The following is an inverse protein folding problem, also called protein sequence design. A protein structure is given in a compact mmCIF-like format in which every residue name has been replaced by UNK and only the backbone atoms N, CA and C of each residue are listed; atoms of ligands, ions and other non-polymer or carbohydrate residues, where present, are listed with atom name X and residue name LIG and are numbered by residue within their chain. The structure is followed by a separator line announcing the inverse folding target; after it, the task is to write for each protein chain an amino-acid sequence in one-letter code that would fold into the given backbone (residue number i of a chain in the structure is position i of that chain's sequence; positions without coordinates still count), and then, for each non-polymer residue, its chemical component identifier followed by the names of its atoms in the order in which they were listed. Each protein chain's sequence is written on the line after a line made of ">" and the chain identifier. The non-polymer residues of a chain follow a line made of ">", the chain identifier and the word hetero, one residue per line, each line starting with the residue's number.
data_IF_186226796450
#
_entry.id   IF_186226796450
#
_cell.length_a   1.000
_cell.length_b   1.000
_cell.length_c   1.000
_cell.angle_alpha   90.00
_cell.angle_beta   90.00
_cell.angle_gamma   90.00
#
_symmetry.space_group_name_H-M   'P 1'
#
loop_
_entity.id
_entity.type
_entity.pdbx_description
1 polymer ?
#
# COMPACT_ATOMS: atom_id res chain seq x y z
N UNK A 1 -1.05 -15.47 -9.33
CA UNK A 1 -0.45 -14.49 -10.64
C UNK A 1 -0.53 -12.77 -10.20
N UNK A 2 0.17 -12.39 -10.69
CA UNK A 2 0.49 -10.71 -10.35
C UNK A 2 -0.43 -10.19 -11.66
N UNK A 3 -1.09 -9.33 -11.20
CA UNK A 3 -1.67 -8.14 -12.69
C UNK A 3 -0.46 -6.84 -12.25
N UNK A 4 -0.25 -6.61 -13.63
CA UNK A 4 0.32 -5.28 -13.87
C UNK A 4 -0.57 -4.15 -13.54
N UNK A 5 -0.04 -3.28 -12.24
CA UNK A 5 -0.79 -1.76 -12.05
C UNK A 5 -0.61 -0.70 -13.12
N UNK A 6 0.38 -1.08 -14.64
CA UNK A 6 1.25 0.00 -15.25
C UNK A 6 0.03 0.71 -15.93
N UNK A 7 -0.52 1.66 -16.09
CA UNK A 7 -1.57 2.43 -16.64
C UNK A 7 -1.25 3.10 -17.83
N UNK A 8 0.25 2.88 -18.32
CA UNK A 8 0.67 3.55 -19.29
C UNK A 8 1.43 2.11 -20.48
N UNK A 9 0.71 0.86 -20.07
CA UNK A 9 1.44 0.01 -21.10
C UNK A 9 0.81 0.06 -22.56
N UNK A 10 1.34 -0.80 -23.21
CA UNK A 10 0.66 -0.75 -24.53
C UNK A 10 -0.89 -1.67 -24.35
N UNK A 11 -1.63 -1.41 -25.58
CA UNK A 11 -2.95 -2.07 -25.13
C UNK A 11 -2.90 -4.35 -25.01
N UNK A 12 -2.17 -4.46 -26.14
CA UNK A 12 -1.55 -5.91 -25.75
C UNK A 12 -0.59 -6.11 -24.79
N UNK A 13 0.12 -5.74 -24.03
CA UNK A 13 0.91 -6.17 -23.10
C UNK A 13 -0.35 -5.82 -21.97
N UNK A 14 -1.27 -4.95 -21.45
CA UNK A 14 -2.01 -4.67 -21.04
C UNK A 14 -3.07 -5.62 -20.71
N UNK A 15 -3.71 -6.38 -21.91
CA UNK A 15 -4.33 -7.24 -22.17
C UNK A 15 -3.99 -8.82 -21.62
N UNK A 16 -2.45 -8.70 -22.30
CA UNK A 16 -1.92 -9.90 -21.97
C UNK A 16 -1.84 -9.97 -20.36
N UNK A 17 -1.28 -9.26 -19.86
CA UNK A 17 -0.85 -9.18 -18.20
C UNK A 17 -2.03 -9.65 -17.31
N UNK A 18 -3.30 -8.48 -17.67
CA UNK A 18 -4.18 -8.78 -16.97
C UNK A 18 -5.62 -9.55 -17.32
N UNK A 19 -5.66 -9.92 -18.63
CA UNK A 19 -6.95 -10.47 -19.39
C UNK A 19 -6.39 -12.02 -19.57
N UNK A 20 -5.73 -12.11 -20.64
CA UNK A 20 -5.05 -13.40 -20.62
C UNK A 20 -4.35 -14.29 -19.80
N UNK A 21 -3.63 -14.08 -18.71
CA UNK A 21 -3.00 -14.50 -17.45
C UNK A 21 -4.52 -14.94 -16.48
N UNK A 22 -5.71 -14.02 -16.28
CA UNK A 22 -6.73 -14.17 -15.63
C UNK A 22 -7.25 -15.72 -16.21
N UNK A 23 -7.90 -15.42 -17.33
CA UNK A 23 -8.58 -16.30 -18.22
C UNK A 23 -7.59 -18.13 -18.48
N UNK A 24 -6.26 -17.76 -18.52
CA UNK A 24 -5.67 -19.12 -17.90
C UNK A 24 -5.70 -19.76 -16.87
N UNK A 25 -5.75 -18.92 -15.93
CA UNK A 25 -6.11 -19.78 -14.86
C UNK A 25 -7.17 -20.14 -14.16
N UNK A 26 -8.36 -19.25 -15.20
CA UNK A 26 -9.69 -20.25 -14.96
C UNK A 26 -9.90 -20.86 -15.59
N UNK A 27 -8.74 -21.44 -16.95
CA UNK A 27 -9.42 -22.55 -17.33
C UNK A 27 -8.50 -23.48 -16.30
N UNK A 28 -7.23 -23.09 -16.20
CA UNK A 28 -6.91 -24.26 -14.81
C UNK A 28 -7.70 -24.57 -14.18
N UNK A 29 -8.58 -23.57 -13.25
CA UNK A 29 -9.23 -23.97 -12.22
C UNK A 29 -10.68 -24.77 -12.76
N UNK A 30 -10.95 -24.76 -14.04
CA UNK A 30 -12.23 -25.69 -14.77
C UNK A 30 -12.22 -26.69 -14.59
N UNK A 31 -10.15 -27.48 -14.86
CA UNK A 31 -9.94 -28.44 -14.57
C UNK A 31 -9.69 -29.84 -13.46
N UNK A 32 -10.05 -28.39 -12.00
CA UNK A 32 -9.65 -28.83 -10.59
C UNK A 32 -10.73 -29.22 -10.39
N UNK A 33 -11.13 -30.75 -10.27
CA UNK A 33 -13.00 -31.04 -9.68
C UNK A 33 -12.94 -30.46 -8.06
N UNK A 34 -11.46 -30.76 -7.69
CA UNK A 34 -11.58 -30.98 -6.02
C UNK A 34 -11.90 -29.27 -5.58
N UNK A 35 -11.43 -27.92 -6.52
CA UNK A 35 -11.56 -26.69 -6.46
C UNK A 35 -12.61 -26.21 -5.52
N UNK A 36 -12.90 -25.94 -3.93
CA UNK A 36 -13.88 -25.24 -3.17
C UNK A 36 -13.35 -23.33 -3.56
N UNK A 37 -12.56 -22.98 -3.89
CA UNK A 37 -13.07 -21.55 -4.17
C UNK A 37 -11.77 -20.79 -4.90
N UNK A 38 -12.19 -20.10 -5.69
CA UNK A 38 -11.48 -19.15 -6.86
C UNK A 38 -11.52 -17.68 -6.46
N UNK A 39 -10.37 -16.97 -5.75
CA UNK A 39 -10.08 -15.80 -5.37
C UNK A 39 -9.54 -15.18 -6.39
N UNK A 40 -10.30 -14.28 -6.88
CA UNK A 40 -9.69 -12.56 -7.90
C UNK A 40 -9.58 -11.47 -6.96
N UNK A 41 -8.03 -11.31 -6.95
CA UNK A 41 -8.01 -10.02 -6.52
C UNK A 41 -8.03 -8.40 -7.09
N UNK A 42 -8.87 -7.92 -7.49
CA UNK A 42 -9.21 -7.05 -8.13
C UNK A 42 -9.08 -5.75 -7.89
N UNK A 43 -10.16 -4.29 -7.80
CA UNK A 43 -10.26 -3.59 -7.77
C UNK A 43 -11.18 -2.89 -7.54
N UNK A 44 -11.55 -1.76 -6.68
CA UNK A 44 -13.13 -1.07 -6.20
C UNK A 44 -13.54 0.12 -7.43
N UNK A 45 -12.66 0.08 -8.01
CA UNK A 45 -12.09 1.25 -9.69
C UNK A 45 -12.68 0.69 -10.93
N UNK A 46 -12.27 -0.97 -10.92
CA UNK A 46 -13.72 -1.18 -11.92
C UNK A 46 -15.01 -0.66 -12.10
N UNK A 47 -15.37 -0.37 -11.31
CA UNK A 47 -16.63 0.26 -11.27
C UNK A 47 -16.24 1.93 -11.45
N UNK A 48 -16.86 2.56 -12.69
CA UNK A 48 -17.26 3.74 -12.66
C UNK A 48 -18.21 4.05 -11.99
N UNK A 49 -18.70 5.21 -11.37
CA UNK A 49 -19.68 5.95 -10.89
C UNK A 49 -20.31 6.17 -12.23
N UNK A 50 -21.72 5.79 -12.25
CA UNK A 50 -22.43 5.95 -13.74
C UNK A 50 -23.24 7.45 -14.36
N UNK A 51 -23.25 8.19 -12.78
CA UNK A 51 -23.46 9.80 -13.05
C UNK A 51 -23.33 10.06 -11.81
N UNK A 52 -22.67 11.16 -11.91
CA UNK A 52 -22.43 12.12 -9.78
C UNK A 52 -21.43 11.16 -8.76
N UNK A 53 -22.02 11.21 -7.82
CA UNK A 53 -20.90 10.83 -5.97
C UNK A 53 -22.59 8.97 -5.96
N UNK A 54 -22.72 8.86 -6.73
CA UNK A 54 -24.14 7.85 -6.83
C UNK A 54 -22.88 6.58 -6.15
N UNK A 55 -23.67 6.04 -5.57
CA UNK A 55 -23.75 4.49 -4.61
C UNK A 55 -23.15 3.58 -5.66
N UNK A 56 -21.62 2.63 -4.98
CA UNK A 56 -21.41 1.95 -5.86
C UNK A 56 -21.16 0.52 -5.46
N UNK A 57 -22.14 -0.45 -5.48
CA UNK A 57 -22.55 -1.22 -5.18
C UNK A 57 -22.04 -2.76 -5.31
N UNK A 58 -21.92 -3.69 -4.76
CA UNK A 58 -20.83 -4.91 -5.21
C UNK A 58 -21.43 -6.10 -6.08
N UNK A 59 -22.62 -5.95 -6.07
CA UNK A 59 -23.48 -6.76 -6.84
C UNK A 59 -23.43 -6.64 -8.42
N UNK A 60 -22.63 -5.60 -8.81
CA UNK A 60 -22.41 -5.46 -10.18
C UNK A 60 -21.31 -5.29 -10.72
N UNK A 61 -21.18 -6.52 -11.92
CA UNK A 61 -20.54 -6.55 -12.45
C UNK A 61 -20.25 -5.78 -14.11
N UNK A 62 -19.73 -5.03 -14.69
CA UNK A 62 -20.26 -4.71 -16.09
C UNK A 62 -19.77 -5.90 -17.27
N UNK A 63 -20.62 -5.66 -18.03
CA UNK A 63 -20.35 -6.59 -19.05
C UNK A 63 -20.33 -5.89 -20.70
N UNK A 64 -18.95 -6.64 -21.31
CA UNK A 64 -18.56 -5.60 -22.15
C UNK A 64 -18.63 -6.57 -23.72
N UNK A 65 -19.77 -7.59 -23.94
CA UNK A 65 -20.03 -7.93 -24.98
C UNK A 65 -20.32 -7.18 -26.54
N UNK A 66 -20.95 -6.28 -26.07
CA UNK A 66 -21.04 -5.62 -27.20
C UNK A 66 -20.27 -3.93 -26.95
N UNK A 67 -19.49 -3.70 -26.05
CA UNK A 67 -19.01 -2.44 -25.73
C UNK A 67 -17.84 -1.95 -27.26
N UNK A 68 -17.95 -1.03 -27.57
CA UNK A 68 -17.09 -0.39 -28.90
C UNK A 68 -15.57 -0.51 -28.15
N UNK A 69 -14.70 -0.21 -28.78
CA UNK A 69 -13.57 -0.62 -28.77
C UNK A 69 -12.64 0.26 -27.63
N UNK A 70 -12.93 1.56 -27.56
CA UNK A 70 -12.42 2.72 -26.98
C UNK A 70 -13.02 2.43 -25.29
N UNK A 71 -14.41 1.73 -25.23
CA UNK A 71 -14.67 1.59 -24.60
C UNK A 71 -14.19 0.28 -23.41
N UNK A 72 -13.81 -1.04 -24.20
CA UNK A 72 -12.90 -2.34 -24.00
C UNK A 72 -11.60 -1.26 -23.85
N UNK A 73 -11.35 -0.91 -24.40
CA UNK A 73 -9.80 -0.19 -23.88
C UNK A 73 -9.70 0.41 -22.46
N UNK A 74 -10.71 1.29 -22.05
CA UNK A 74 -10.82 2.31 -20.72
C UNK A 74 -10.96 0.64 -20.15
N UNK A 75 -12.09 -0.53 -20.39
CA UNK A 75 -11.79 -1.85 -19.31
C UNK A 75 -11.10 -2.35 -19.26
N UNK A 76 -10.07 -2.36 -19.99
CA UNK A 76 -8.52 -3.36 -19.73
C UNK A 76 -7.85 -2.25 -19.00
N UNK A 77 -7.57 -1.66 -18.84
CA UNK A 77 -6.77 -0.81 -18.17
C UNK A 77 -7.23 -0.57 -16.52
N UNK A 78 -8.61 -0.65 -16.49
CA UNK A 78 -8.91 -0.63 -15.03
C UNK A 78 -9.34 -1.98 -14.51
N UNK A 79 -9.00 -3.28 -15.51
CA UNK A 79 -9.18 -4.58 -14.66
C UNK A 79 -10.91 -4.54 -15.29
N UNK A 80 -12.25 -3.83 -15.44
CA UNK A 80 -13.09 -4.42 -15.48
C UNK A 80 -13.39 -5.48 -16.70
N UNK A 81 -12.50 -5.55 -17.38
CA UNK A 81 -13.07 -6.33 -18.72
C UNK A 81 -12.06 -7.81 -17.88
N UNK A 82 -11.85 -7.80 -17.46
CA UNK A 82 -10.55 -8.83 -16.39
C UNK A 82 -12.32 -9.81 -15.85
N UNK A 83 -12.70 -9.04 -14.43
CA UNK A 83 -13.66 -9.35 -14.27
C UNK A 83 -14.99 -9.76 -14.89
N UNK A 84 -15.42 -9.00 -15.65
CA UNK A 84 -16.47 -9.24 -16.62
C UNK A 84 -16.40 -10.64 -17.36
N UNK A 85 -15.58 -11.32 -17.78
CA UNK A 85 -14.57 -12.53 -18.50
C UNK A 85 -14.69 -13.59 -17.65
N UNK A 86 -13.95 -13.21 -16.48
CA UNK A 86 -14.33 -14.33 -15.52
C UNK A 86 -15.55 -14.89 -15.02
N UNK A 87 -16.68 -13.55 -14.80
CA UNK A 87 -18.02 -14.39 -14.48
C UNK A 87 -18.55 -14.71 -15.67
N UNK A 88 -18.21 -13.58 -16.59
CA UNK A 88 -19.44 -14.82 -18.05
C UNK A 88 -18.70 -15.96 -18.05
N UNK A 89 -17.71 -16.55 -17.99
CA UNK A 89 -16.75 -17.62 -18.36
C UNK A 89 -16.12 -18.87 -17.24
N UNK A 90 -16.91 -18.08 -16.13
CA UNK A 90 -16.46 -18.88 -15.12
C UNK A 90 -16.82 -20.92 -14.96
N UNK A 91 -18.01 -20.62 -15.58
CA UNK A 91 -19.10 -21.99 -15.65
C UNK A 91 -19.53 -22.86 -14.19
N UNK A 92 -18.62 -23.80 -13.82
CA UNK A 92 -19.02 -24.25 -12.27
C UNK A 92 -17.90 -23.51 -11.18
N UNK A 93 -17.05 -22.86 -11.75
CA UNK A 93 -15.87 -22.63 -10.96
C UNK A 93 -16.68 -21.47 -9.77
N UNK A 94 -16.20 -21.77 -8.66
CA UNK A 94 -16.42 -20.94 -7.27
C UNK A 94 -16.12 -19.83 -7.73
N UNK A 95 -16.10 -18.29 -7.96
CA UNK A 95 -15.52 -17.56 -7.93
C UNK A 95 -16.24 -16.42 -6.89
N UNK A 96 -15.04 -16.04 -6.36
CA UNK A 96 -15.10 -14.91 -5.63
C UNK A 96 -14.09 -13.64 -6.29
N UNK A 97 -14.89 -12.58 -6.41
CA UNK A 97 -14.08 -11.02 -6.51
C UNK A 97 -13.34 -10.26 -5.50
N UNK A 98 -12.24 -10.58 -5.17
CA UNK A 98 -12.34 -9.35 -3.89
C UNK A 98 -11.89 -7.96 -4.20
N UNK A 99 -12.33 -6.56 -4.37
CA UNK A 99 -12.13 -5.36 -4.81
C UNK A 99 -11.75 -4.17 -4.22
N UNK A 100 -10.69 -4.49 -3.52
CA UNK A 100 -10.03 -3.42 -2.43
C UNK A 100 -9.98 -2.03 -3.01
N UNK A 101 -10.04 -1.04 -2.54
CA UNK A 101 -9.79 0.77 -2.54
C UNK A 101 -8.38 0.70 -2.33
N UNK A 102 -7.64 1.86 -2.23
CA UNK A 102 -6.46 2.41 -1.92
C UNK A 102 -5.60 1.47 -0.81
N UNK A 103 -4.99 0.54 -1.45
CA UNK A 103 -4.26 -0.13 -0.13
C UNK A 103 -2.65 0.60 -0.05
N UNK A 104 -2.47 0.46 1.63
CA UNK A 104 -1.29 0.91 2.28
C UNK A 104 -1.13 -0.15 3.34
N UNK A 105 -0.32 0.95 4.24
CA UNK A 105 0.21 0.03 5.27
C UNK A 105 -0.50 -0.67 6.23
N UNK A 106 -0.09 -1.73 6.52
CA UNK A 106 -1.17 -2.64 7.93
C UNK A 106 -1.43 -1.66 9.34
N UNK A 107 -2.76 -2.03 9.50
CA UNK A 107 -3.29 -1.33 10.43
C UNK A 107 -2.54 -2.12 12.45
N UNK A 108 -2.71 -3.82 11.79
CA UNK A 108 -2.42 -4.46 12.64
C UNK A 108 -1.37 -5.64 12.63
N UNK A 109 -1.02 -6.19 11.63
CA UNK A 109 -0.44 -7.28 10.98
C UNK A 109 0.16 -7.45 9.80
N UNK A 110 1.57 -7.57 9.51
CA UNK A 110 2.00 -8.68 10.60
C UNK A 110 2.99 -6.96 12.05
N UNK A 111 2.63 -6.22 12.19
CA UNK A 111 2.37 -5.32 12.99
C UNK A 111 2.45 -3.91 12.10
N UNK A 112 1.74 -2.55 13.36
CA UNK A 112 1.37 -1.43 12.72
C UNK A 112 1.90 -1.55 11.82
N UNK A 113 1.55 -0.21 10.57
CA UNK A 113 2.86 0.81 10.08
C UNK A 113 3.11 -0.35 8.74
N UNK A 114 3.32 -1.81 9.02
CA UNK A 114 4.65 -2.69 7.77
C UNK A 114 3.94 -1.55 6.77
N UNK A 115 5.04 -1.47 5.80
CA UNK A 115 4.54 -0.90 4.28
C UNK A 115 5.82 -1.39 3.53
N UNK A 116 5.25 -1.79 2.35
CA UNK A 116 7.61 -2.53 1.49
C UNK A 116 6.93 -1.83 0.25
N UNK A 117 5.91 -1.13 0.03
CA UNK A 117 6.39 -0.53 -1.15
C UNK A 117 5.87 1.29 -1.27
N UNK A 118 6.16 1.71 -2.03
CA UNK A 118 5.53 3.36 -2.72
C UNK A 118 3.97 3.35 -3.33
N UNK A 119 3.58 2.91 -3.52
CA UNK A 119 2.31 2.97 -3.85
C UNK A 119 1.40 3.55 -3.76
N UNK A 120 0.35 3.96 -4.78
CA UNK A 120 -0.68 4.97 -4.43
C UNK A 120 -0.54 5.76 -3.38
N UNK A 121 -0.84 5.90 -2.47
CA UNK A 121 -1.13 7.07 -1.20
C UNK A 121 0.29 7.28 -1.03
N UNK A 122 1.17 6.19 -0.60
CA UNK A 122 2.45 6.24 0.19
C UNK A 122 3.67 6.74 -0.49
N UNK A 123 3.34 6.96 -2.07
CA UNK A 123 4.46 7.60 -2.77
C UNK A 123 4.39 9.64 -2.25
N UNK A 124 2.99 9.60 -2.04
CA UNK A 124 2.72 11.13 -1.58
C UNK A 124 3.16 11.03 -0.37
N UNK A 125 2.66 10.96 0.49
CA UNK A 125 3.57 10.33 1.97
C UNK A 125 4.32 10.91 1.69
N UNK A 126 5.92 9.83 1.22
CA UNK A 126 7.24 9.65 1.03
C UNK A 126 7.41 10.85 0.25
N UNK A 127 6.75 11.34 -0.69
CA UNK A 127 7.29 12.57 -1.41
C UNK A 127 7.89 14.06 -0.70
N UNK A 128 6.21 13.99 0.54
CA UNK A 128 6.29 15.05 0.97
C UNK A 128 7.32 14.99 2.46
N UNK A 129 7.39 13.67 2.71
CA UNK A 129 8.28 13.48 3.67
C UNK A 129 9.91 13.90 3.57
N UNK A 130 10.43 13.84 2.01
CA UNK A 130 11.90 13.95 1.53
C UNK A 130 11.80 15.31 1.36
N UNK A 131 10.72 15.84 1.07
CA UNK A 131 10.66 17.68 0.92
C UNK A 131 10.67 17.51 -0.69
N UNK A 132 10.00 16.83 -2.06
CA UNK A 132 9.96 16.63 -2.91
C UNK A 132 8.82 17.42 -3.14
N UNK A 133 7.85 17.35 -2.45
CA UNK A 133 6.57 17.64 -2.85
C UNK A 133 5.96 18.95 -2.54
N UNK A 134 5.72 19.88 -2.96
CA UNK A 134 5.42 21.50 -2.43
C UNK A 134 4.00 21.90 -3.41
N UNK A 135 3.07 21.04 -3.83
CA UNK A 135 2.03 21.39 -4.40
C UNK A 135 1.32 20.20 -4.96
N UNK A 136 -0.29 20.05 -4.64
CA UNK A 136 -0.66 19.23 -4.77
C UNK A 136 -1.76 19.18 -5.62
N UNK A 137 -2.30 19.04 -7.24
CA UNK A 137 -3.20 19.15 -7.64
C UNK A 137 -4.30 18.31 -7.43
N UNK A 138 -5.25 18.98 -5.98
CA UNK A 138 -6.39 17.92 -5.90
C UNK A 138 -7.69 18.82 -4.93
N UNK A 139 -8.64 18.45 -4.94
CA UNK A 139 -9.89 19.39 -4.17
C UNK A 139 -9.80 18.57 -2.63
N UNK A 140 -9.58 19.76 -1.93
CA UNK A 140 -9.57 19.56 -0.75
C UNK A 140 -10.62 18.48 0.44
N UNK A 141 -11.63 18.41 -0.25
CA UNK A 141 -12.81 18.22 0.07
C UNK A 141 -13.79 16.75 -0.47
N UNK A 142 -12.95 16.25 -1.17
CA UNK A 142 -12.54 14.95 -2.04
C UNK A 142 -12.50 13.89 -0.57
N UNK A 143 -13.14 12.78 -0.30
CA UNK A 143 -12.47 11.65 0.00
C UNK A 143 -11.67 10.92 -0.76
N UNK A 144 -10.95 10.01 -0.11
CA UNK A 144 -9.63 9.14 -0.54
C UNK A 144 -10.76 7.54 0.45
N UNK A 145 -11.09 6.93 -0.27
CA UNK A 145 -11.08 5.39 0.66
C UNK A 145 -9.73 4.75 0.26
N UNK A 146 -9.16 4.82 1.79
CA UNK A 146 -8.10 3.95 2.00
C UNK A 146 -7.90 2.76 3.26
N UNK A 147 -7.72 1.77 2.50
CA UNK A 147 -7.94 0.29 3.19
C UNK A 147 -6.41 0.02 3.64
N UNK A 148 -6.50 -0.68 5.07
CA UNK A 148 -5.34 -1.36 5.56
C UNK A 148 -4.61 -2.66 4.78
N UNK A 149 -3.42 -2.76 4.16
CA UNK A 149 -3.26 -4.19 3.31
C UNK A 149 -3.38 -5.59 4.33
N UNK A 150 -3.50 -5.51 5.45
CA UNK A 150 -3.66 -6.65 6.67
C UNK A 150 -5.18 -6.86 6.39
N UNK A 151 -6.60 -5.66 6.43
CA UNK A 151 -7.68 -5.54 5.88
C UNK A 151 -7.83 -6.70 4.81
N UNK A 152 -7.21 -6.48 3.55
CA UNK A 152 -7.40 -6.97 1.89
C UNK A 152 -6.69 -8.45 2.13
N UNK A 153 -5.86 -8.75 2.88
CA UNK A 153 -5.29 -9.99 3.16
C UNK A 153 -6.57 -11.29 3.92
N UNK A 154 -6.66 -10.44 4.94
CA UNK A 154 -7.99 -11.33 5.52
C UNK A 154 -9.56 -11.45 4.90
N UNK A 155 -9.93 -10.20 4.15
CA UNK A 155 -11.02 -10.68 2.63
C UNK A 155 -9.99 -11.91 2.09
N UNK A 156 -9.29 -11.37 1.43
CA UNK A 156 -8.70 -12.66 0.45
C UNK A 156 -8.92 -14.46 1.14
N UNK A 157 -8.25 -14.37 2.50
CA UNK A 157 -8.11 -15.56 3.01
C UNK A 157 -9.60 -15.76 3.43
N UNK A 158 -10.45 -15.17 3.78
CA UNK A 158 -12.14 -15.35 3.85
C UNK A 158 -12.54 -15.55 3.04
N UNK A 159 -12.76 -15.33 1.46
CA UNK A 159 -12.80 -15.25 0.79
C UNK A 159 -12.65 -17.14 -0.06
N UNK A 160 -11.69 -17.09 0.22
CA UNK A 160 -11.14 -18.74 -0.30
C UNK A 160 -11.54 -19.37 0.73
N UNK A 161 -11.70 -19.11 1.95
CA UNK A 161 -12.17 -20.36 2.95
C UNK A 161 -13.74 -20.56 3.03
N UNK A 162 -14.58 -19.53 2.88
CA UNK A 162 -16.08 -19.36 2.50
C UNK A 162 -16.68 -20.72 1.88
N UNK A 163 -17.29 -21.53 2.74
CA UNK A 163 -18.44 -22.62 1.99
C UNK A 163 -19.12 -21.67 0.40
N UNK A 164 -18.76 -21.92 -0.36
CA UNK A 164 -19.31 -21.66 -1.56
C UNK A 164 -19.94 -22.62 -1.88
N UNK A 165 -21.16 -22.27 -3.13
CA UNK A 165 -22.08 -23.43 -4.07
C UNK A 165 -21.39 -23.02 -4.92
N UNK A 166 -20.97 -24.21 -5.58
CA UNK A 166 -20.49 -24.25 -7.24
C UNK A 166 -21.76 -23.82 -8.44
N UNK A 167 -22.68 -23.43 -8.55
CA UNK A 167 -24.30 -23.42 -9.04
C UNK A 167 -24.54 -21.90 -8.22
N UNK A 168 -23.97 -21.20 -7.29
CA UNK A 168 -24.38 -20.03 -7.07
C UNK A 168 -23.71 -19.21 -7.84
N UNK A 169 -24.30 -17.45 -8.36
CA UNK A 169 -23.42 -16.63 -8.96
C UNK A 169 -22.12 -16.16 -8.12
N UNK A 170 -21.32 -15.58 -8.77
CA UNK A 170 -20.28 -15.36 -8.38
C UNK A 170 -19.93 -14.37 -7.10
N UNK A 171 -19.18 -14.30 -6.02
CA UNK A 171 -19.52 -13.04 -4.94
C UNK A 171 -18.43 -12.40 -5.65
N UNK A 172 -19.05 -11.26 -5.06
CA UNK A 172 -18.30 -9.85 -5.36
C UNK A 172 -18.21 -9.32 -3.85
N UNK A 173 -16.80 -8.81 -3.31
CA UNK A 173 -16.82 -8.11 -2.15
C UNK A 173 -16.09 -7.13 -2.36
N UNK A 174 -16.54 -6.00 -1.45
CA UNK A 174 -15.81 -4.96 -1.30
C UNK A 174 -15.23 -4.44 -0.60
N UNK A 175 -13.76 -4.35 -0.70
CA UNK A 175 -12.88 -4.37 0.44
C UNK A 175 -12.40 -2.91 0.94
N UNK A 176 -13.33 -2.11 1.26
CA UNK A 176 -13.33 -0.55 1.41
C UNK A 176 -13.32 -0.04 2.81
N UNK A 177 -12.95 0.98 2.95
CA UNK A 177 -13.10 1.90 4.19
C UNK A 177 -14.51 2.03 4.07
N UNK A 178 -15.18 2.50 3.24
CA UNK A 178 -16.47 3.42 2.43
C UNK A 178 -16.63 4.65 3.58
N UNK A 179 -17.28 5.00 3.23
CA UNK A 179 -17.60 6.80 3.27
C UNK A 179 -17.31 7.07 4.77
N UNK A 180 -17.89 7.01 5.84
CA UNK A 180 -17.53 6.67 6.91
C UNK A 180 -16.10 6.97 7.46
N UNK A 181 -15.80 5.98 7.19
CA UNK A 181 -13.98 5.90 7.56
C UNK A 181 -13.41 6.44 6.68
N UNK A 182 -13.73 7.12 5.46
CA UNK A 182 -12.82 7.81 4.44
C UNK A 182 -12.36 9.21 4.99
N UNK A 183 -11.27 9.63 4.93
CA UNK A 183 -10.91 11.05 5.32
C UNK A 183 -10.54 11.79 3.74
N UNK A 184 -10.84 13.22 3.78
CA UNK A 184 -10.69 13.41 2.74
C UNK A 184 -9.25 14.22 2.33
N UNK A 185 -9.06 14.55 1.16
CA UNK A 185 -8.15 14.97 0.98
C UNK A 185 -6.87 15.99 1.72
N UNK A 186 -7.84 17.16 1.98
CA UNK A 186 -7.32 18.04 2.84
C UNK A 186 -7.05 17.27 4.42
N UNK A 187 -7.59 16.90 5.13
CA UNK A 187 -7.35 15.92 6.21
C UNK A 187 -5.94 15.24 6.05
N UNK A 188 -6.10 14.16 4.86
CA UNK A 188 -4.94 13.25 4.85
C UNK A 188 -3.21 14.31 4.80
N UNK A 189 -3.69 15.43 4.17
CA UNK A 189 -2.79 16.44 3.80
C UNK A 189 -2.52 16.94 5.43
N UNK A 190 -3.44 17.64 6.11
CA UNK A 190 -3.00 18.23 7.45
C UNK A 190 -2.13 17.14 8.09
N UNK A 191 -2.60 15.86 8.48
CA UNK A 191 -1.78 14.71 8.72
C UNK A 191 -0.44 14.22 8.76
N UNK A 192 -0.38 13.94 7.66
CA UNK A 192 1.42 14.25 7.11
C UNK A 192 2.31 15.28 7.00
N UNK A 193 1.12 16.23 7.53
CA UNK A 193 2.11 17.61 7.23
C UNK A 193 2.62 18.05 8.45
N UNK A 194 1.80 17.92 9.89
CA UNK A 194 2.09 17.87 11.27
C UNK A 194 2.93 16.99 11.87
N UNK A 195 2.92 15.72 10.95
CA UNK A 195 3.84 14.17 11.20
C UNK A 195 5.25 15.01 10.97
N UNK A 196 5.57 14.84 9.78
CA UNK A 196 6.79 15.46 8.83
C UNK A 196 7.33 16.89 9.82
N UNK A 197 6.49 17.98 9.69
CA UNK A 197 7.07 19.37 10.29
C UNK A 197 7.52 18.39 11.92
N UNK A 198 7.49 17.50 12.70
CA UNK A 198 7.78 17.70 13.96
C UNK A 198 9.16 16.75 14.11
N UNK A 199 9.30 15.89 12.66
CA UNK A 199 10.55 15.02 12.11
C UNK A 199 11.43 15.81 11.37
N UNK A 200 11.80 16.60 11.36
CA UNK A 200 12.59 17.38 10.44
C UNK A 200 13.67 17.19 10.19
N UNK A 201 14.04 16.71 11.43
CA UNK A 201 15.86 16.23 11.57
C UNK A 201 16.19 14.87 10.02
N UNK A 202 15.14 14.30 9.94
CA UNK A 202 15.61 13.00 8.65
C UNK A 202 15.03 13.51 7.18
N UNK A 203 14.44 14.89 6.87
CA UNK A 203 14.14 15.04 5.88
C UNK A 203 14.84 15.87 4.23
N UNK A 204 15.32 15.29 3.37
CA UNK A 204 16.38 15.79 2.91
C UNK A 204 16.07 17.74 2.77
N UNK A 205 14.44 17.88 2.36
CA UNK A 205 14.63 19.27 2.52
C UNK A 205 13.05 19.30 3.25
N UNK A 206 13.37 20.24 3.99
CA UNK A 206 12.19 20.91 4.87
C UNK A 206 10.90 20.77 3.79
N UNK A 207 10.16 19.91 4.39
CA UNK A 207 8.50 19.52 3.97
C UNK A 207 7.60 20.65 3.77
N UNK A 208 6.88 21.57 3.23
CA UNK A 208 6.13 22.35 3.21
C UNK A 208 5.28 22.10 1.65
N UNK A 209 4.09 22.64 2.18
CA UNK A 209 2.76 22.34 0.68
C UNK A 209 2.79 24.47 0.99
N UNK A 210 2.44 24.71 -0.74
CA UNK A 210 2.49 25.72 -0.81
C UNK A 210 0.68 25.78 -1.66
N UNK A 211 0.61 24.98 -2.27
CA UNK A 211 -1.00 25.15 -2.53
C UNK A 211 -1.51 23.46 -2.58
N UNK A 212 -2.90 23.58 -2.40
CA UNK A 212 -3.46 22.86 -2.69
C UNK A 212 -4.69 23.26 -3.43
N UNK A 213 -5.09 22.66 -4.44
CA UNK A 213 -6.30 23.77 -5.18
C UNK A 213 -6.74 22.63 -6.54
N UNK A 214 -7.74 23.12 -7.25
CA UNK A 214 -7.58 22.27 -8.53
C UNK A 214 -7.09 22.38 -9.23
N UNK A 215 -6.30 21.32 -10.28
CA UNK A 215 -5.45 21.05 -11.18
C UNK A 215 -5.71 22.52 -12.82
N UNK A 216 -7.20 22.72 -12.55
CA UNK A 216 -7.52 23.83 -13.93
C UNK A 216 -6.71 24.84 -13.74
N UNK A 217 -6.11 25.48 -12.27
CA UNK A 217 -4.75 26.06 -12.57
C UNK A 217 -3.75 26.55 -13.05
N UNK A 218 -3.64 27.33 -14.12
CA UNK A 218 -2.14 26.88 -14.81
C UNK A 218 -1.18 27.34 -14.14
N UNK A 219 -0.63 28.25 -12.70
CA UNK A 219 0.14 28.61 -11.60
C UNK A 219 0.52 27.11 -11.21
N UNK A 220 -0.46 26.39 -10.58
CA UNK A 220 -0.53 25.42 -9.77
C UNK A 220 0.57 24.49 -10.63
N UNK A 221 -0.78 23.86 -12.13
CA UNK A 221 0.31 22.96 -12.91
C UNK A 221 1.50 23.39 -13.19
N UNK A 222 1.83 24.71 -13.17
CA UNK A 222 3.64 25.11 -13.23
C UNK A 222 4.48 24.27 -12.25
N UNK A 223 3.47 25.00 -11.40
CA UNK A 223 4.45 24.87 -9.89
C UNK A 223 4.82 22.88 -9.57
N UNK A 224 3.78 22.23 -9.70
CA UNK A 224 3.83 21.03 -9.94
C UNK A 224 4.89 20.27 -10.76
N UNK A 225 4.85 20.80 -12.15
CA UNK A 225 5.33 20.50 -13.25
C UNK A 225 7.47 20.67 -13.04
N UNK A 226 7.01 21.88 -12.08
CA UNK A 226 8.23 22.12 -11.43
C UNK A 226 9.02 20.88 -10.49
N UNK A 227 8.43 20.53 -9.40
CA UNK A 227 8.58 19.66 -8.56
C UNK A 227 8.28 18.40 -9.53
N UNK A 228 8.47 17.82 -10.37
CA UNK A 228 8.16 16.90 -11.41
C UNK A 228 9.86 16.56 -12.33
N UNK A 229 10.27 18.13 -12.74
CA UNK A 229 11.08 17.94 -13.20
C UNK A 229 12.62 17.78 -12.37
N UNK A 230 12.32 18.50 -10.82
CA UNK A 230 13.41 17.53 -9.76
C UNK A 230 13.26 16.39 -9.79
N UNK A 231 12.75 15.63 -9.73
CA UNK A 231 12.56 14.05 -10.06
C UNK A 231 12.83 13.46 -11.39
N UNK A 232 12.35 14.27 -12.45
CA UNK A 232 13.30 13.51 -13.85
C UNK A 232 14.92 13.83 -13.96
N UNK A 233 15.50 15.25 -13.20
CA UNK A 233 16.83 15.43 -13.00
C UNK A 233 17.42 14.57 -12.05
N UNK A 234 17.02 13.69 -10.83
CA UNK A 234 17.23 12.70 -10.14
C UNK A 234 17.03 11.25 -11.03
N UNK A 235 16.50 10.98 -11.63
CA UNK A 235 16.27 9.94 -12.43
C UNK A 235 17.40 9.35 -12.85
N UNK A 236 17.49 10.85 -14.05
CA UNK A 236 18.73 10.78 -14.86
C UNK A 236 20.37 10.90 -14.00
N UNK A 237 20.41 11.53 -13.16
CA UNK A 237 21.28 11.41 -11.73
C UNK A 237 21.74 9.51 -11.65
N UNK A 238 20.63 9.29 -10.77
CA UNK A 238 20.89 7.75 -10.09
C UNK A 238 21.00 6.83 -11.44
N UNK A 239 20.38 7.12 -12.85
CA UNK A 239 21.08 6.44 -14.20
C UNK A 239 22.57 6.64 -14.46
N UNK A 240 22.98 7.61 -13.96
CA UNK A 240 24.52 8.53 -14.91
C UNK A 240 25.51 7.23 -13.49
N UNK A 241 24.80 7.42 -12.26
CA UNK A 241 25.72 6.85 -11.20
C UNK A 241 25.71 4.98 -10.80
N UNK A 242 25.18 4.63 -11.88
CA UNK A 242 24.96 2.86 -12.16
C UNK A 242 23.38 2.83 -11.23
N UNK A 243 23.53 3.62 -10.61
CA UNK A 243 21.90 3.39 -9.55
C UNK A 243 20.29 2.93 -10.18
N UNK A 244 20.69 2.05 -10.62
CA UNK A 244 19.53 0.92 -11.86
C UNK A 244 18.32 1.08 -10.72
N UNK A 245 18.48 1.02 -9.47
CA UNK A 245 16.87 0.69 -8.98
C UNK A 245 16.38 2.07 -8.01
N UNK A 246 17.43 3.12 -8.06
CA UNK A 246 16.53 4.15 -7.72
C UNK A 246 16.24 5.14 -8.93
N UNK A 247 16.93 4.50 -9.85
CA UNK A 247 16.18 5.46 -11.17
C UNK A 247 15.08 4.71 -11.43
N UNK A 248 14.37 3.08 -11.40
CA UNK A 248 12.88 2.81 -11.45
C UNK A 248 11.88 3.36 -10.39
N UNK A 249 12.71 3.33 -9.41
CA UNK A 249 11.56 3.83 -8.06
C UNK A 249 11.34 5.09 -8.35
N UNK A 250 11.93 6.65 -8.88
CA UNK A 250 11.65 7.37 -9.42
C UNK A 250 10.71 7.77 -10.72
N UNK A 251 11.22 7.07 -11.02
CA UNK A 251 10.18 6.43 -12.80
C UNK A 251 8.56 6.10 -12.03
N UNK A 252 8.63 5.28 -11.41
CA UNK A 252 7.01 4.67 -10.78
C UNK A 252 6.40 6.03 -10.07
N UNK A 253 7.41 6.53 -9.45
CA UNK A 253 6.83 7.78 -8.75
C UNK A 253 6.04 9.27 -9.76
N UNK A 254 7.20 9.15 -10.57
CA UNK A 254 6.68 10.40 -11.80
C UNK A 254 5.37 9.59 -12.61
N UNK A 255 5.17 8.60 -12.64
CA UNK A 255 3.86 8.14 -13.50
C UNK A 255 3.02 8.16 -12.67
N UNK A 256 2.88 7.62 -11.63
CA UNK A 256 1.71 7.85 -10.53
C UNK A 256 0.92 9.33 -10.19
N UNK A 257 2.12 10.35 -10.43
CA UNK A 257 1.62 11.95 -10.17
C UNK A 257 1.18 12.64 -11.02
N UNK A 258 1.18 11.91 -12.51
CA UNK A 258 0.94 12.55 -13.53
C UNK A 258 -1.08 12.26 -14.04
N UNK A 259 -1.16 10.91 -13.67
CA UNK A 259 -2.02 10.52 -14.70
C UNK A 259 -3.53 9.55 -13.29
N UNK A 260 -2.58 9.41 -12.33
CA UNK A 260 -3.12 7.88 -11.55
C UNK A 260 -4.43 8.64 -10.20
N UNK A 261 -2.62 9.96 -9.70
CA UNK A 261 -3.56 10.45 -8.41
C UNK A 261 -4.68 11.32 -8.74
N UNK A 262 -4.39 12.08 -10.03
CA UNK A 262 -5.22 13.25 -10.03
C UNK A 262 -6.70 12.62 -10.74
N UNK A 263 -6.91 11.65 -10.94
CA UNK A 263 -8.49 11.23 -11.06
C UNK A 263 -8.96 10.81 -9.48
N UNK A 264 -8.14 10.22 -9.17
CA UNK A 264 -8.56 9.90 -7.22
C UNK A 264 -8.89 11.57 -6.35
N UNK A 265 -8.23 12.01 -6.48
CA UNK A 265 -8.06 13.40 -5.74
C UNK A 265 -9.19 14.62 -6.50
N UNK A 266 -10.07 13.93 -7.57
CA UNK A 266 -10.96 14.89 -7.93
C UNK A 266 -12.30 14.06 -7.97
N UNK A 267 -12.33 13.25 -7.72
CA UNK A 267 -13.74 12.37 -7.86
C UNK A 267 -13.66 11.52 -6.40
N UNK A 268 -14.57 11.68 -5.75
CA UNK A 268 -15.01 11.12 -4.66
C UNK A 268 -16.01 9.52 -5.35
N UNK A 269 -15.90 8.60 -4.36
CA UNK A 269 -16.50 7.79 -4.62
C UNK A 269 -17.13 6.61 -3.46
N UNK A 270 -18.82 6.79 -3.51
CA UNK A 270 -19.25 6.30 -2.82
C UNK A 270 -19.32 4.51 -2.70
N UNK A 271 -18.32 4.16 -2.06
CA UNK A 271 -18.09 2.35 -2.23
C UNK A 271 -19.43 1.84 -0.85
N UNK A 272 -20.41 1.13 -1.29
CA UNK A 272 -20.91 0.50 -0.83
C UNK A 272 -20.09 -0.78 -0.53
N UNK A 273 -19.70 -1.41 0.52
CA UNK A 273 -19.92 -2.64 1.16
C UNK A 273 -20.40 -3.37 1.76
N UNK A 274 -20.80 -4.43 1.92
CA UNK A 274 -21.96 -5.59 2.87
C UNK A 274 -21.01 -6.42 4.14
N UNK A 275 -20.15 -5.59 4.31
CA UNK A 275 -18.93 -6.10 5.17
C UNK A 275 -18.04 -4.71 5.59
N UNK A 276 -17.73 -3.81 6.68
CA UNK A 276 -17.61 -2.86 6.74
C UNK A 276 -15.97 -3.42 7.51
N UNK A 277 -15.51 -1.99 7.47
CA UNK A 277 -13.94 -2.24 7.42
C UNK A 277 -13.68 -2.40 9.44
N UNK A 278 -14.91 -2.02 9.84
CA UNK A 278 -15.27 -2.52 10.96
C UNK A 278 -15.59 -3.42 11.34
N UNK A 279 -16.51 -4.47 10.56
CA UNK A 279 -16.16 -5.87 10.86
C UNK A 279 -15.19 -6.69 11.17
N UNK A 280 -13.66 -6.61 10.61
CA UNK A 280 -12.80 -6.70 10.42
C UNK A 280 -11.87 -6.12 11.76
N UNK A 281 -12.25 -4.71 12.13
CA UNK A 281 -11.09 -4.06 12.83
C UNK A 281 -12.10 -3.53 14.09
N UNK A 282 -12.90 -3.87 14.65
CA UNK A 282 -13.97 -3.73 15.53
C UNK A 282 -13.58 -1.60 16.09
N UNK A 283 -12.39 -1.86 16.35
CA UNK A 283 -11.87 0.10 16.88
C UNK A 283 -11.11 0.70 15.78
N UNK A 284 -11.83 0.19 14.71
CA UNK A 284 -10.95 0.68 13.43
C UNK A 284 -11.26 2.40 13.74
N UNK A 285 -10.09 2.77 13.79
CA UNK A 285 -9.86 4.49 13.68
C UNK A 285 -9.62 5.21 12.62
N UNK A 286 -9.43 5.84 11.58
CA UNK A 286 -9.59 6.68 10.29
C UNK A 286 -8.31 7.76 10.67
N UNK A 287 -8.10 8.31 11.45
CA UNK A 287 -7.18 9.39 11.98
C UNK A 287 -5.78 8.45 12.56
N UNK A 288 -5.87 7.34 13.38
CA UNK A 288 -5.40 6.74 14.00
C UNK A 288 -4.57 6.02 13.19
N UNK A 289 -5.26 5.04 11.71
CA UNK A 289 -5.20 4.65 10.89
C UNK A 289 -4.06 5.19 10.20
N UNK A 290 -4.40 6.99 9.88
CA UNK A 290 -3.54 7.50 8.91
C UNK A 290 -1.89 8.07 9.09
N UNK A 291 -2.23 8.46 10.78
CA UNK A 291 -0.85 8.51 11.63
C UNK A 291 0.27 6.87 11.74
N UNK A 292 -0.59 6.17 11.66
CA UNK A 292 0.15 4.66 11.49
C UNK A 292 0.66 4.16 10.09
N UNK A 293 0.07 5.13 9.05
CA UNK A 293 0.56 5.13 7.53
C UNK A 293 1.59 6.11 7.47
N UNK A 294 1.22 7.16 8.59
CA UNK A 294 2.42 8.42 7.85
C UNK A 294 3.45 7.24 8.62
N UNK A 295 3.47 6.81 9.88
CA UNK A 295 4.73 5.97 10.84
C UNK A 295 4.94 5.32 9.69
N UNK A 296 4.70 4.06 9.25
CA UNK A 296 4.85 3.05 7.85
C UNK A 296 5.84 3.59 7.32
N UNK A 297 5.40 4.89 6.30
CA UNK A 297 6.50 5.40 5.24
C UNK A 297 7.73 6.01 5.54
N UNK A 298 7.39 6.74 6.97
CA UNK A 298 8.56 7.35 7.67
C UNK A 298 9.79 6.12 7.59
N UNK A 299 8.94 5.16 8.64
CA UNK A 299 10.08 4.11 8.77
C UNK A 299 10.59 3.22 7.73
N UNK A 300 10.19 2.49 7.46
CA UNK A 300 10.10 1.59 6.32
C UNK A 300 10.40 1.82 4.76
N UNK A 301 10.22 3.20 4.43
CA UNK A 301 10.34 3.79 2.71
C UNK A 301 11.17 4.91 2.79
N UNK A 302 11.03 5.28 4.31
CA UNK A 302 12.15 6.91 4.31
C UNK A 302 13.49 6.22 5.24
N UNK A 303 13.27 5.33 6.24
CA UNK A 303 14.95 4.65 6.82
C UNK A 303 14.89 5.44 8.20
N UNK A 304 13.62 6.16 8.54
CA UNK A 304 13.80 6.94 9.94
C UNK A 304 13.85 5.87 10.76
N UNK A 305 14.74 6.21 12.00
CA UNK A 305 15.19 5.55 13.66
C UNK A 305 14.33 5.51 14.37
N UNK A 306 13.14 6.59 14.32
CA UNK A 306 12.45 6.22 15.65
C UNK A 306 10.98 5.75 15.01
N UNK A 307 10.41 4.64 15.81
CA UNK A 307 9.06 4.32 16.43
C UNK A 307 8.98 5.36 17.62
N UNK A 308 8.12 6.31 17.42
CA UNK A 308 7.52 6.79 18.40
C UNK A 308 6.86 5.76 19.30
N UNK A 309 6.33 5.47 20.40
CA UNK A 309 5.78 4.95 21.04
C UNK A 309 3.93 4.81 19.97
N UNK A 310 3.70 3.77 19.74
CA UNK A 310 2.53 4.05 19.54
C UNK A 310 1.50 4.85 19.68
N UNK A 311 0.51 5.78 19.84
CA UNK A 311 -0.41 6.24 20.47
C UNK A 311 -1.90 5.61 20.06
N UNK A 312 -1.18 4.38 20.37
CA UNK A 312 -2.65 3.02 20.31
C UNK A 312 -3.04 3.32 21.66
N UNK A 313 -4.02 3.01 22.25
CA UNK A 313 -4.65 2.89 23.38
C UNK A 313 -4.26 1.58 23.96
N UNK A 314 -3.80 1.19 24.53
CA UNK A 314 -3.35 -0.19 25.13
C UNK A 314 -4.31 -1.39 24.82
N UNK A 315 -4.30 -2.15 24.06
CA UNK A 315 -5.54 -2.73 23.75
C UNK A 315 -4.84 -4.15 23.82
N UNK A 316 -5.40 -4.91 24.99
CA UNK A 316 -4.71 -6.59 25.24
C UNK A 316 -5.40 -7.27 24.50
N UNK A 317 -4.89 -7.40 22.87
CA UNK A 317 -5.60 -8.80 22.32
C UNK A 317 -6.18 -9.99 23.29
N UNK A 318 -6.85 -9.89 23.67
CA UNK A 318 -7.55 -11.56 24.30
C UNK A 318 -7.67 -12.52 23.31
N UNK A 319 -6.96 -13.50 23.08
CA UNK A 319 -6.91 -14.74 22.02
C UNK A 319 -7.16 -14.60 20.65
N UNK A 320 -6.11 -14.14 19.96
CA UNK A 320 -6.23 -14.76 18.54
C UNK A 320 -4.91 -15.67 18.84
N UNK A 321 -5.94 -17.00 18.51
CA UNK A 321 -4.99 -18.43 18.23
C UNK A 321 -4.53 -18.39 16.47
N UNK A 322 -3.53 -18.12 16.17
CA UNK A 322 -2.86 -18.44 14.89
C UNK A 322 -2.69 -19.90 15.16
N UNK A 323 -3.56 -20.53 14.44
CA UNK A 323 -2.93 -21.86 14.23
C UNK A 323 -1.79 -21.65 13.02
N UNK A 324 -0.64 -22.36 13.38
CA UNK A 324 0.31 -22.44 12.41
C UNK A 324 0.33 -23.75 12.47
N UNK A 325 0.06 -24.23 11.09
CA UNK A 325 -0.12 -25.64 11.24
C UNK A 325 1.98 -25.60 10.20
N UNK A 326 2.33 -26.09 11.37
CA UNK A 326 3.65 -26.69 10.96
C UNK A 326 3.43 -27.95 11.26
N UNK A 327 3.26 -28.79 9.87
CA UNK A 327 3.70 -30.36 9.24
C UNK A 327 5.29 -30.45 9.67
N UNK A 328 5.61 -31.32 10.81
CA UNK A 328 6.84 -31.39 11.00
C UNK A 328 7.12 -32.47 9.60
N UNK A 329 8.31 -31.70 9.21
CA UNK A 329 9.72 -32.67 8.30
C UNK A 329 10.35 -33.40 9.50
N UNK A 330 10.39 -34.91 9.75
CA UNK A 330 10.98 -35.63 10.84
C UNK A 330 12.16 -35.63 10.07
N UNK A 331 13.43 -35.08 10.28
CA UNK A 331 14.73 -35.72 9.40
C UNK A 331 15.40 -36.86 10.33
N UNK A 332 15.39 -37.79 9.69
CA UNK A 332 15.73 -39.73 9.42
C UNK A 332 16.96 -39.41 10.78
N UNK A 333 16.48 -40.53 11.64
CA UNK A 333 17.52 -40.61 12.64
C UNK A 333 18.98 -41.67 12.52
N UNK A 334 19.78 -41.15 12.31
CA UNK A 334 21.88 -41.37 12.48
C UNK A 334 21.47 -42.10 13.96
N UNK A 335 21.44 -43.46 13.96
CA UNK A 335 22.00 -44.42 15.52
C UNK A 335 23.19 -44.48 15.87
N UNK A 336 23.44 -43.63 16.63
CA UNK A 336 24.57 -44.17 17.86
C UNK A 336 24.67 -43.64 19.31
N UNK A 337 24.23 -44.74 20.22
CA UNK A 337 24.72 -44.88 21.47
C UNK A 337 24.95 -43.98 22.50
N UNK A 338 24.32 -43.95 23.75
CA UNK A 338 25.19 -44.22 24.96
C UNK A 338 25.08 -42.52 26.11
N UNK A 339 24.41 -43.07 26.69
CA UNK A 339 24.59 -42.90 28.15
C UNK A 339 24.82 -41.07 28.53
N UNK A 340 24.02 -41.18 30.10
CA UNK A 340 24.48 -39.94 30.98
C UNK A 340 23.39 -39.45 31.85
N UNK A 341 23.09 -39.37 33.17
CA UNK A 341 22.21 -39.05 33.56
C UNK A 341 23.19 -37.51 34.36
N UNK A 342 21.91 -36.37 34.46
CA UNK A 342 21.77 -36.02 35.72
C UNK A 342 21.28 -34.41 35.71
N UNK A 343 20.44 -34.31 36.66
CA UNK A 343 19.95 -32.98 37.73
C UNK A 343 21.08 -32.28 37.68
N UNK A 344 20.85 -31.01 37.86
CA UNK A 344 20.14 -30.19 39.31
C UNK A 344 20.48 -28.39 38.98
N UNK A 345 19.12 -28.27 39.80
CA UNK A 345 19.31 -26.46 39.71
C UNK A 345 20.56 -25.22 40.23
N UNK A 346 19.47 -24.36 39.51
CA UNK A 346 20.14 -23.10 40.28
C UNK A 346 21.43 -22.28 40.40
N UNK A 347 21.68 -21.15 40.06
CA UNK A 347 22.13 -19.91 40.96
C UNK A 347 22.41 -18.72 40.14
N UNK A 348 21.68 -17.87 40.79
CA UNK A 348 21.49 -16.37 40.86
C UNK A 348 22.59 -15.52 40.82
N UNK A 349 23.11 -14.01 40.40
CA UNK A 349 24.09 -13.55 41.06
C UNK A 349 24.38 -12.11 40.05
N UNK A 350 23.88 -11.21 41.14
CA UNK A 350 23.78 -9.72 40.85
C UNK A 350 25.84 -9.11 40.57
N UNK A 351 25.88 -7.83 39.62
CA UNK A 351 27.17 -7.26 39.97
C UNK A 351 26.47 -5.75 39.43
N UNK A 352 26.58 -5.02 40.52
CA UNK A 352 26.58 -3.25 40.27
C UNK A 352 27.81 -3.00 40.16
N UNK A 353 27.76 -1.82 39.68
CA UNK A 353 29.51 -0.81 39.39
C UNK A 353 29.72 0.12 38.59
N UNK A 354 28.64 1.50 38.77
CA UNK A 354 29.63 2.45 39.22
C UNK A 354 30.24 3.21 37.93
N UNK A 355 29.57 4.78 37.72
CA UNK A 355 29.90 5.90 36.65
C UNK A 355 31.04 6.77 37.54
N UNK A 356 32.01 7.37 36.48
CA UNK A 356 31.94 8.72 37.39
C UNK A 356 32.11 9.75 35.84
N UNK A 357 31.77 10.91 36.60
CA UNK A 357 31.70 12.27 35.99
C UNK A 357 32.58 13.29 35.63
N UNK A 358 32.58 14.71 34.60
CA UNK A 358 32.87 15.35 34.48
C UNK A 358 34.12 16.19 33.88
N UNK A 359 34.04 16.80 32.53
CA UNK A 359 35.11 17.93 32.11
C UNK A 359 34.64 18.91 30.91
N UNK A 360 34.78 19.97 31.28
CA UNK A 360 34.41 21.07 30.49
C UNK A 360 34.87 21.94 29.03
N UNK A 361 33.89 22.45 28.82
CA UNK A 361 34.58 23.94 27.12
C UNK A 361 35.14 23.39 26.39
N UNK A 362 34.90 23.88 24.80
CA UNK A 362 35.06 25.15 24.37
C UNK A 362 34.18 25.03 22.76
N UNK A 363 33.53 26.33 23.01
CA UNK A 363 32.88 27.16 21.41
C UNK A 363 34.49 27.02 20.72
N UNK A 364 34.42 27.04 19.73
CA UNK A 364 35.56 27.27 18.07
C UNK A 364 34.38 27.42 16.51
N UNK A 365 35.24 28.86 15.84
CA UNK A 365 33.72 28.89 15.06
C UNK A 365 34.18 28.14 13.71
N UNK A 366 33.23 27.82 13.03
CA UNK A 366 33.48 28.17 11.62
C UNK A 366 35.03 28.18 10.87
N UNK A 367 35.39 27.74 10.07
CA UNK A 367 35.31 28.00 8.53
C UNK A 367 34.91 27.26 7.40
N UNK A 368 34.16 27.47 6.26
CA UNK A 368 33.88 27.59 4.97
C UNK A 368 34.48 26.25 4.84
N UNK A 369 32.98 25.38 3.64
CA UNK A 369 32.95 25.04 2.26
C UNK A 369 34.52 24.33 1.65
N UNK A 370 34.73 23.19 1.45
CA UNK A 370 34.54 22.60 0.36
C UNK A 370 34.46 21.06 0.44
N UNK A 371 33.57 20.16 -0.69
CA UNK A 371 33.14 18.92 -0.75
C UNK A 371 31.96 18.59 0.15
N UNK A 372 31.28 19.36 -0.62
CA UNK A 372 29.60 18.61 -0.63
C UNK A 372 29.88 18.14 -2.01
N UNK A 373 29.81 16.56 -2.67
CA UNK A 373 28.85 15.76 -3.77
C UNK A 373 28.95 14.61 -3.58
N UNK A 374 29.81 13.68 -2.71
CA UNK A 374 29.81 12.69 -2.81
C UNK A 374 28.82 11.42 -1.63
N UNK A 375 28.02 12.47 -0.68
CA UNK A 375 27.53 11.88 0.08
C UNK A 375 25.67 11.47 -0.52
N UNK A 376 25.42 12.07 -1.44
CA UNK A 376 24.25 12.13 -2.16
C UNK A 376 23.49 10.99 -2.77
N UNK A 377 24.71 10.51 -2.64
CA UNK A 377 24.26 9.04 -3.51
C UNK A 377 24.25 7.21 -2.53
N UNK A 378 24.92 7.76 -0.79
CA UNK A 378 24.62 6.76 0.18
C UNK A 378 23.16 6.83 0.81
N UNK A 379 22.43 8.12 0.45
CA UNK A 379 20.88 7.98 1.24
C UNK A 379 20.24 7.17 0.23
N UNK A 380 20.13 6.85 -0.70
CA UNK A 380 19.43 6.08 -1.43
C UNK A 380 19.64 4.78 -2.04
N UNK A 381 20.27 3.79 -0.99
CA UNK A 381 20.65 2.54 -1.45
C UNK A 381 20.38 1.86 -0.46
N UNK A 382 20.31 1.81 0.70
CA UNK A 382 20.58 1.17 2.21
C UNK A 382 18.97 0.86 2.54
N UNK A 383 17.79 0.97 1.79
CA UNK A 383 16.58 0.63 2.26
C UNK A 383 15.41 -0.28 0.44
#
# INVERSE_FOLDING_TARGET
>A
MAASIDFDLPVQQAANSNVTSAHNILALAKECEGLESFVHCSTAYTMLPKEGNGAINEDHVDSFANGKAGQIYKAIKRGALTESLLVEQRGRVPLVIVRPSIVTACYQFPHPGWIDSRAALAAFIAMYGTGFLHTIPAKADVQLDVVPCDCVAERLIHGALAPMDRTSQAVVIHDTAGQEHSLTVGEIVAQFSRFFKLRQRHTQQRPYIRVMAESTNPQIAKSFQKDKRKVIRLKRMAKLFGKQKAAKSLDKVSTGLDKVFSFFTHNSFNFQSKQTITDVFPCFEKSSFMDTVNMGVYHYLLGGKELPEPCLPCFKVKNVSVILLSKNFEPEEDVTSTTGSSTISDLTEEYHGTSPVLGSRKRRKTPDAFYQHSDILRSVVDC
#
